data_IF_422200340929
#
_entry.id   IF_422200340929
#
_cell.length_a   1.000
_cell.length_b   1.000
_cell.length_c   1.000
_cell.angle_alpha   90.00
_cell.angle_beta   90.00
_cell.angle_gamma   90.00
#
_symmetry.space_group_name_H-M   'P 1'
#
loop_
_entity.id
_entity.type
_entity.pdbx_description
1 polymer ?
#
# COMPACT_ATOMS: atom_id res chain seq x y z
N UNK A 1 -4.87 -33.92 -23.15
CA UNK A 1 -4.10 -32.85 -22.93
C UNK A 1 -5.03 -31.70 -22.86
N UNK A 2 -4.29 -30.88 -21.76
CA UNK A 2 -5.07 -29.51 -20.98
C UNK A 2 -4.66 -28.19 -20.72
N UNK A 3 -4.67 -27.24 -21.07
CA UNK A 3 -3.97 -26.03 -21.07
C UNK A 3 -4.73 -25.01 -20.02
N UNK A 4 -3.77 -24.83 -19.47
CA UNK A 4 -4.14 -24.10 -17.98
C UNK A 4 -3.52 -22.79 -17.83
N UNK A 5 -4.43 -21.70 -17.75
CA UNK A 5 -3.68 -20.04 -17.35
C UNK A 5 -3.13 -19.64 -16.13
N UNK A 6 -2.05 -19.37 -16.33
CA UNK A 6 -1.53 -19.36 -14.67
C UNK A 6 -0.71 -17.53 -14.62
N UNK A 7 -1.03 -16.83 -13.95
CA UNK A 7 -0.61 -15.65 -13.63
C UNK A 7 0.47 -16.09 -12.69
N UNK A 8 1.26 -15.76 -13.15
CA UNK A 8 2.86 -15.27 -12.10
C UNK A 8 3.12 -13.88 -11.63
N UNK A 9 3.08 -13.91 -10.32
CA UNK A 9 3.72 -12.58 -9.81
C UNK A 9 4.69 -12.26 -9.05
N UNK A 10 5.60 -11.48 -9.25
CA UNK A 10 6.72 -10.84 -8.38
C UNK A 10 6.69 -9.67 -7.39
N UNK A 11 6.96 -9.69 -6.37
CA UNK A 11 7.30 -8.12 -5.55
C UNK A 11 8.75 -7.87 -5.33
N UNK A 12 8.97 -7.05 -5.57
CA UNK A 12 10.43 -6.77 -5.47
C UNK A 12 10.26 -5.52 -4.22
N UNK A 13 10.90 -5.36 -3.24
CA UNK A 13 11.26 -5.05 -2.01
C UNK A 13 12.81 -4.27 -2.03
N UNK A 14 12.97 -3.19 -1.23
CA UNK A 14 14.34 -2.27 -0.74
C UNK A 14 13.51 -1.64 0.28
N UNK A 15 14.24 -1.64 1.43
CA UNK A 15 14.80 -0.40 2.34
C UNK A 15 15.48 0.95 2.01
N UNK A 16 15.09 2.29 1.61
CA UNK A 16 15.77 3.43 1.50
C UNK A 16 15.73 4.12 3.02
N UNK A 17 17.04 4.82 2.71
CA UNK A 17 17.36 5.88 3.85
C UNK A 17 16.75 7.38 3.84
N UNK A 18 15.80 8.10 4.26
CA UNK A 18 15.40 9.20 3.11
C UNK A 18 15.21 9.92 4.58
N UNK A 19 15.83 11.24 4.33
CA UNK A 19 15.73 12.22 5.13
C UNK A 19 14.85 13.67 5.50
N UNK A 20 14.24 13.52 6.09
CA UNK A 20 12.79 14.21 5.88
C UNK A 20 12.31 14.78 7.25
N UNK A 21 11.21 15.88 7.02
CA UNK A 21 10.74 16.10 8.74
C UNK A 21 9.79 15.42 8.95
N UNK A 22 8.71 15.38 8.43
CA UNK A 22 7.66 14.48 8.70
C UNK A 22 7.83 13.15 7.74
N UNK A 23 7.10 12.00 7.99
CA UNK A 23 6.61 10.67 7.72
C UNK A 23 6.52 11.01 6.20
N UNK A 24 5.47 11.60 6.56
CA UNK A 24 4.66 12.09 5.36
C UNK A 24 5.67 12.51 4.12
N UNK A 25 6.31 13.31 3.99
CA UNK A 25 7.30 13.72 3.61
C UNK A 25 8.38 12.62 3.12
N UNK A 26 8.45 12.37 4.18
CA UNK A 26 9.69 10.76 3.21
C UNK A 26 9.23 10.15 2.52
N UNK A 27 7.87 9.67 2.65
CA UNK A 27 6.77 8.67 1.45
C UNK A 27 7.24 10.09 0.49
N UNK A 28 6.38 11.52 0.36
CA UNK A 28 6.49 12.02 -0.63
C UNK A 28 8.06 12.01 -1.50
N UNK A 29 9.25 11.72 -0.72
CA UNK A 29 10.54 11.80 -1.37
C UNK A 29 10.72 10.68 -1.73
N UNK A 30 10.57 9.73 -1.42
CA UNK A 30 10.50 8.15 -2.00
C UNK A 30 9.94 8.02 -3.01
N UNK A 31 8.64 8.54 -3.25
CA UNK A 31 7.90 8.26 -4.94
C UNK A 31 8.93 9.64 -5.75
N UNK A 32 8.95 10.27 -5.21
CA UNK A 32 9.20 11.39 -5.99
C UNK A 32 10.95 10.96 -6.52
N UNK A 33 11.60 10.18 -6.07
CA UNK A 33 12.98 9.57 -6.37
C UNK A 33 12.91 8.45 -7.09
N UNK A 34 11.48 7.71 -6.40
CA UNK A 34 11.43 6.50 -7.69
C UNK A 34 10.90 6.97 -8.68
N UNK A 35 10.01 7.79 -9.07
CA UNK A 35 9.38 8.65 -9.86
C UNK A 35 10.82 8.90 -11.07
N UNK A 36 11.68 9.63 -10.69
CA UNK A 36 13.01 10.41 -11.27
C UNK A 36 13.62 8.96 -11.69
N UNK A 37 13.44 7.90 -11.32
CA UNK A 37 14.49 6.72 -11.58
C UNK A 37 15.88 6.77 -10.91
N UNK A 38 16.27 7.64 -9.65
CA UNK A 38 16.79 7.50 -8.44
C UNK A 38 16.94 6.53 -7.84
N UNK A 39 15.58 5.83 -6.93
CA UNK A 39 15.35 4.47 -6.70
C UNK A 39 14.95 3.40 -8.00
N UNK A 40 15.50 2.69 -8.52
CA UNK A 40 15.29 1.22 -9.37
C UNK A 40 15.02 0.36 -8.06
N UNK A 41 14.37 -0.47 -8.76
CA UNK A 41 14.30 -1.99 -8.12
C UNK A 41 14.26 -3.16 -9.44
N UNK A 42 15.46 -4.05 -9.11
CA UNK A 42 15.77 -4.39 -10.04
C UNK A 42 15.54 -5.95 -9.37
N UNK A 43 16.14 -7.27 -9.98
CA UNK A 43 16.24 -8.55 -9.62
C UNK A 43 16.65 -9.14 -8.31
N UNK A 44 17.55 -8.21 -7.81
CA UNK A 44 18.17 -8.61 -6.45
C UNK A 44 17.25 -8.27 -5.89
N UNK A 45 16.25 -7.25 -5.59
CA UNK A 45 15.20 -6.42 -4.74
C UNK A 45 14.12 -7.92 -4.67
N UNK A 46 14.38 -9.24 -5.33
CA UNK A 46 13.17 -9.93 -5.36
C UNK A 46 12.75 -10.33 -3.81
N UNK A 47 11.66 -10.24 -3.41
CA UNK A 47 11.16 -10.33 -1.95
C UNK A 47 10.11 -11.89 -1.90
N UNK A 48 8.98 -11.94 -2.85
CA UNK A 48 8.09 -12.76 -3.06
C UNK A 48 7.76 -12.88 -4.43
N UNK A 49 7.19 -14.33 -4.63
CA UNK A 49 6.65 -14.76 -5.61
C UNK A 49 5.45 -15.43 -5.55
N UNK A 50 4.26 -15.07 -6.45
CA UNK A 50 3.18 -15.78 -6.31
C UNK A 50 2.23 -16.33 -7.64
N UNK A 51 1.58 -17.42 -7.36
CA UNK A 51 0.76 -18.23 -8.31
C UNK A 51 -0.63 -18.19 -8.12
N UNK A 52 -1.04 -17.98 -9.28
CA UNK A 52 -2.86 -17.26 -9.67
C UNK A 52 -3.22 -18.01 -10.80
N UNK A 53 -4.08 -19.15 -10.52
CA UNK A 53 -5.20 -19.06 -12.08
C UNK A 53 -5.38 -17.59 -12.19
N UNK A 54 -5.40 -17.67 -13.57
CA UNK A 54 -5.79 -16.13 -14.06
C UNK A 54 -7.28 -15.92 -14.22
N UNK A 55 -8.03 -16.36 -13.59
CA UNK A 55 -8.97 -16.28 -13.25
C UNK A 55 -9.80 -16.13 -12.00
N UNK A 56 -8.86 -16.36 -10.62
CA UNK A 56 -9.26 -16.45 -9.29
C UNK A 56 -9.01 -14.86 -8.77
N UNK A 57 -9.99 -14.83 -8.24
CA UNK A 57 -10.63 -13.70 -8.02
C UNK A 57 -9.36 -12.91 -6.95
N UNK A 58 -8.19 -13.53 -6.78
CA UNK A 58 -7.01 -12.97 -5.77
C UNK A 58 -6.19 -12.49 -6.61
N UNK A 59 -6.03 -12.62 -8.11
CA UNK A 59 -5.21 -12.22 -8.34
C UNK A 59 -5.27 -11.48 -9.79
N UNK A 60 -7.14 -11.25 -9.52
CA UNK A 60 -7.57 -9.82 -10.34
C UNK A 60 -7.92 -8.71 -8.88
N UNK A 61 -7.50 -8.88 -7.36
CA UNK A 61 -7.84 -7.69 -6.55
C UNK A 61 -7.14 -6.01 -7.17
N UNK A 62 -8.06 -5.76 -8.15
CA UNK A 62 -8.41 -4.45 -8.20
C UNK A 62 -10.13 -4.48 -7.95
N UNK A 63 -10.16 -4.33 -6.80
CA UNK A 63 -11.92 -4.14 -6.04
C UNK A 63 -12.79 -3.33 -6.74
N UNK A 64 -13.51 -3.93 -7.08
CA UNK A 64 -14.46 -3.07 -8.25
C UNK A 64 -14.29 -1.29 -7.81
N UNK A 65 -14.72 -0.94 -8.29
CA UNK A 65 -14.28 1.15 -8.16
C UNK A 65 -15.81 1.56 -7.09
N UNK A 66 -17.00 0.42 -7.18
CA UNK A 66 -18.19 0.95 -5.87
C UNK A 66 -17.43 0.05 -4.92
N UNK A 67 -17.18 -0.78 -4.55
CA UNK A 67 -16.11 -1.53 -3.43
C UNK A 67 -15.27 -0.56 -3.00
N UNK A 68 -14.14 -0.31 -3.78
CA UNK A 68 -13.11 0.46 -3.40
C UNK A 68 -13.38 2.41 -3.06
N UNK A 69 -15.14 2.28 -3.23
CA UNK A 69 -15.37 3.94 -2.95
C UNK A 69 -15.99 3.77 -1.50
N UNK A 70 -16.78 2.80 -1.56
CA UNK A 70 -16.83 2.24 0.23
C UNK A 70 -15.68 2.27 1.25
N UNK A 71 -14.93 1.38 0.38
CA UNK A 71 -13.43 1.27 1.68
C UNK A 71 -12.62 2.62 1.71
N UNK A 72 -13.04 3.77 0.92
CA UNK A 72 -12.20 4.61 1.17
C UNK A 72 -13.32 5.66 2.19
N UNK A 73 -14.59 5.57 2.09
CA UNK A 73 -15.20 6.37 2.60
C UNK A 73 -15.12 6.23 4.04
N UNK A 74 -15.24 4.38 4.39
CA UNK A 74 -15.05 4.07 5.70
C UNK A 74 -13.15 4.49 6.05
N UNK A 75 -12.54 4.30 5.17
CA UNK A 75 -10.87 4.67 5.66
C UNK A 75 -11.07 6.21 5.65
N UNK A 76 -11.90 6.98 5.29
CA UNK A 76 -11.87 8.61 5.58
C UNK A 76 -12.95 8.77 6.61
N UNK A 77 -13.32 8.22 6.84
CA UNK A 77 -14.25 8.13 8.53
C UNK A 77 -13.56 7.88 9.71
N UNK A 78 -13.10 6.50 9.85
CA UNK A 78 -12.33 6.20 10.51
C UNK A 78 -10.68 6.99 10.92
N UNK A 79 -10.49 7.52 10.08
CA UNK A 79 -8.94 8.40 9.97
C UNK A 79 -9.38 9.68 10.64
N UNK A 80 -10.13 10.49 10.42
CA UNK A 80 -10.78 11.57 11.11
C UNK A 80 -11.37 11.07 12.48
N UNK A 81 -11.95 10.05 12.94
CA UNK A 81 -12.45 10.25 14.00
C UNK A 81 -10.90 9.46 14.99
N UNK A 82 -10.44 8.55 14.51
CA UNK A 82 -9.18 8.10 15.13
C UNK A 82 -8.14 9.02 15.59
N UNK A 83 -7.61 9.86 14.62
CA UNK A 83 -7.11 11.02 14.50
C UNK A 83 -6.81 11.53 15.93
N UNK A 84 -8.07 12.42 16.06
CA UNK A 84 -8.34 12.98 17.38
C UNK A 84 -8.40 12.12 18.37
N UNK A 85 -8.69 10.92 18.30
CA UNK A 85 -8.53 10.18 19.93
C UNK A 85 -6.60 10.00 20.11
N UNK A 86 -5.86 9.73 18.79
CA UNK A 86 -4.32 9.70 19.10
C UNK A 86 -3.55 10.60 19.34
N UNK A 87 -4.29 12.03 18.98
CA UNK A 87 -3.71 12.86 19.28
C UNK A 87 -3.80 13.39 21.02
N UNK A 88 -5.26 13.15 21.26
CA UNK A 88 -5.38 13.34 22.77
C UNK A 88 -5.01 12.49 23.82
N UNK A 89 -4.69 11.10 23.17
CA UNK A 89 -3.98 10.03 24.25
C UNK A 89 -2.34 10.14 23.79
N UNK A 90 -1.69 11.00 23.21
CA UNK A 90 -0.54 12.05 23.47
C UNK A 90 0.22 10.70 22.89
N UNK A 91 -0.23 10.26 21.02
CA UNK A 91 0.89 9.92 20.11
C UNK A 91 1.06 8.40 20.96
N UNK A 92 0.44 7.01 21.28
CA UNK A 92 0.74 5.83 21.38
C UNK A 92 0.84 5.21 20.59
N UNK A 93 2.75 4.43 20.36
CA UNK A 93 2.80 3.53 19.14
C UNK A 93 2.11 2.86 19.11
N UNK A 94 1.27 1.80 19.98
CA UNK A 94 -0.21 0.91 18.85
C UNK A 94 -1.24 1.27 18.96
N UNK A 95 -1.23 2.73 18.51
CA UNK A 95 -2.81 2.68 18.50
C UNK A 95 -3.20 2.31 17.03
N UNK A 96 -4.57 1.86 17.15
CA UNK A 96 -5.08 1.70 15.74
C UNK A 96 -5.37 2.93 14.43
N UNK A 97 -5.05 4.09 14.60
CA UNK A 97 -4.44 5.17 14.06
C UNK A 97 -3.36 4.70 12.85
N UNK A 98 -2.29 3.83 13.32
CA UNK A 98 -1.62 3.35 12.24
C UNK A 98 -2.05 2.73 11.23
N UNK A 99 -2.77 1.38 11.65
CA UNK A 99 -3.84 0.30 10.56
C UNK A 99 -4.32 1.27 10.16
N UNK A 100 -4.64 2.39 10.37
CA UNK A 100 -5.90 3.35 9.31
C UNK A 100 -5.34 3.71 8.49
N UNK A 101 -4.09 4.77 8.54
CA UNK A 101 -2.98 5.03 7.91
C UNK A 101 -2.54 3.94 6.52
N UNK A 102 -2.35 2.60 7.05
CA UNK A 102 -1.76 1.81 6.41
C UNK A 102 -2.88 1.53 4.85
N UNK A 103 -4.26 0.96 5.61
CA UNK A 103 -5.29 0.94 4.49
C UNK A 103 -5.41 2.35 4.04
N UNK A 104 -5.44 3.50 4.26
CA UNK A 104 -5.34 4.69 3.62
C UNK A 104 -4.40 4.84 2.49
N UNK A 105 -3.34 4.49 2.37
CA UNK A 105 -2.18 4.51 1.68
C UNK A 105 -2.87 3.29 0.51
N UNK A 106 -3.22 1.95 1.09
CA UNK A 106 -3.39 1.10 -0.49
C UNK A 106 -4.88 1.46 -0.93
N UNK A 107 -6.00 2.54 -0.31
CA UNK A 107 -6.94 2.87 -1.04
C UNK A 107 -6.93 3.76 -1.81
N UNK A 108 -5.36 4.78 -1.72
CA UNK A 108 -5.12 5.59 -2.67
C UNK A 108 -4.46 5.25 -3.85
N UNK A 109 -3.50 4.15 -3.11
CA UNK A 109 -2.61 3.80 -4.84
C UNK A 109 -3.47 3.15 -5.70
N UNK A 110 -4.58 2.73 -5.17
CA UNK A 110 -5.44 2.49 -6.21
C UNK A 110 -6.32 3.51 -7.51
N UNK A 111 -6.14 4.94 -7.31
CA UNK A 111 -6.41 5.68 -8.19
C UNK A 111 -5.61 5.86 -9.62
#
# INVERSE_FOLDING_TARGET
MAFFEIEVREILSRNVIIEAETLTDALSVAKERYNGEEIVLDADDFSFQDFFPANSLISKVVLPDEYMKHLKLVVDYLEADEQKDYESNGFPKNHIFHSVLVLKNIVEMHK
#
